data_IF_739455700141
#
_entry.id   IF_739455700141
#
_cell.length_a   1.000
_cell.length_b   1.000
_cell.length_c   1.000
_cell.angle_alpha   90.00
_cell.angle_beta   90.00
_cell.angle_gamma   90.00
#
_symmetry.space_group_name_H-M   'P 1'
#
loop_
_entity.id
_entity.type
_entity.pdbx_description
1 polymer ?
#
# COMPACT_ATOMS: atom_id res chain seq x y z
N UNK A 1 -9.24 13.57 -20.04
CA UNK A 1 -10.98 13.40 -19.43
C UNK A 1 -10.70 13.60 -17.84
N UNK A 2 -12.02 13.36 -17.26
CA UNK A 2 -12.48 13.57 -15.77
C UNK A 2 -13.06 12.55 -15.37
N UNK A 3 -12.89 11.90 -13.86
CA UNK A 3 -13.73 10.74 -13.14
C UNK A 3 -14.22 11.42 -11.96
N UNK A 4 -14.47 10.79 -11.11
CA UNK A 4 -15.33 10.91 -9.82
C UNK A 4 -15.61 10.01 -9.21
N UNK A 5 -14.20 9.62 -8.13
CA UNK A 5 -14.04 8.26 -7.44
C UNK A 5 -14.19 8.57 -5.26
N UNK A 6 -14.55 7.39 -5.15
CA UNK A 6 -14.83 7.35 -3.52
C UNK A 6 -13.01 7.03 -3.06
N UNK A 7 -13.01 5.72 -3.56
CA UNK A 7 -11.72 5.10 -3.51
C UNK A 7 -10.66 5.53 -3.70
N UNK A 8 -10.05 7.16 -3.74
CA UNK A 8 -8.76 7.39 -4.40
C UNK A 8 -7.60 7.28 -3.68
N UNK A 9 -6.59 7.09 -3.80
CA UNK A 9 -5.54 6.39 -3.03
C UNK A 9 -5.08 8.03 -2.32
N UNK A 10 -5.44 9.03 -2.55
CA UNK A 10 -4.96 10.49 -2.24
C UNK A 10 -7.17 11.31 -2.26
N UNK A 11 -7.21 11.84 -1.01
CA UNK A 11 -8.09 12.37 -0.65
C UNK A 11 -8.01 13.86 -1.17
N UNK A 12 -7.75 14.21 -2.37
CA UNK A 12 -7.74 15.31 -3.13
C UNK A 12 -7.88 15.00 -4.53
N UNK A 13 -8.48 16.37 -5.46
CA UNK A 13 -7.99 15.75 -6.75
C UNK A 13 -6.60 15.60 -7.10
N UNK A 14 -6.55 14.80 -8.25
CA UNK A 14 -5.07 14.07 -8.85
C UNK A 14 -5.45 13.60 -10.32
N UNK A 15 -4.17 13.47 -10.90
CA UNK A 15 -4.00 13.29 -12.24
C UNK A 15 -3.17 12.04 -12.68
N UNK A 16 -3.38 11.42 -13.55
CA UNK A 16 -2.47 10.57 -14.12
C UNK A 16 -1.39 11.16 -14.82
N UNK A 17 0.18 11.08 -14.54
CA UNK A 17 0.82 11.30 -14.99
C UNK A 17 1.51 10.26 -16.28
N UNK A 18 1.39 8.84 -15.43
CA UNK A 18 1.98 7.75 -16.24
C UNK A 18 1.23 6.82 -16.34
N UNK A 19 0.41 6.09 -17.27
CA UNK A 19 -0.69 4.97 -17.22
C UNK A 19 -0.05 3.39 -17.11
N UNK A 20 -0.61 2.84 -16.71
CA UNK A 20 -0.24 1.36 -16.69
C UNK A 20 -0.19 0.91 -18.09
N UNK A 21 1.13 -0.06 -18.11
CA UNK A 21 1.13 -1.00 -19.44
C UNK A 21 1.80 -0.41 -20.56
N UNK A 22 1.95 0.98 -20.28
CA UNK A 22 3.01 1.60 -21.20
C UNK A 22 4.38 0.98 -21.32
N UNK A 23 5.08 1.12 -23.21
CA UNK A 23 6.40 0.19 -22.87
C UNK A 23 7.33 1.16 -22.20
N UNK A 24 7.96 0.75 -21.78
CA UNK A 24 9.53 1.54 -21.09
C UNK A 24 10.25 0.13 -21.12
N UNK A 25 11.31 0.70 -21.46
CA UNK A 25 12.92 -0.33 -20.65
C UNK A 25 13.64 -0.32 -20.13
N UNK A 26 12.97 1.00 -19.25
CA UNK A 26 13.31 1.58 -17.67
C UNK A 26 12.64 0.41 -16.72
N UNK A 27 11.44 -0.04 -17.41
CA UNK A 27 11.31 -1.59 -16.10
C UNK A 27 11.10 -3.03 -16.42
N UNK A 28 11.89 -3.58 -15.31
CA UNK A 28 12.10 -5.05 -15.76
C UNK A 28 11.36 -5.58 -16.76
N UNK A 29 9.56 -5.53 -16.37
CA UNK A 29 9.12 -5.80 -17.36
C UNK A 29 8.90 -5.51 -19.05
N UNK A 30 9.72 -4.21 -19.31
CA UNK A 30 9.63 -3.92 -20.83
C UNK A 30 8.34 -3.10 -20.38
N UNK A 31 7.77 -2.87 -19.23
CA UNK A 31 6.12 -2.01 -19.53
C UNK A 31 6.41 -1.55 -18.21
N UNK A 32 5.10 -0.21 -18.30
CA UNK A 32 5.02 -0.04 -16.56
C UNK A 32 4.17 -0.91 -16.27
N UNK A 33 4.42 -1.07 -14.79
CA UNK A 33 3.87 -1.90 -14.07
C UNK A 33 2.65 -1.68 -12.93
N UNK A 34 2.31 -0.27 -13.08
CA UNK A 34 1.36 0.77 -12.28
C UNK A 34 1.03 1.67 -13.45
N UNK A 35 0.49 2.61 -12.17
CA UNK A 35 -0.45 3.89 -12.55
C UNK A 35 1.01 4.76 -11.84
N UNK A 36 1.17 6.03 -12.27
CA UNK A 36 1.83 6.78 -11.63
C UNK A 36 0.63 8.47 -11.10
N UNK A 37 0.23 8.30 -10.26
CA UNK A 37 -0.61 9.57 -9.76
C UNK A 37 0.29 10.72 -9.26
N UNK A 38 -0.04 11.90 -9.36
CA UNK A 38 0.52 13.14 -9.18
C UNK A 38 -0.87 13.92 -8.29
N UNK A 39 -1.14 14.79 -7.36
CA UNK A 39 -1.95 16.02 -7.02
C UNK A 39 -1.99 16.92 -7.80
N UNK A 40 -3.28 17.25 -8.09
CA UNK A 40 -3.86 18.10 -9.57
C UNK A 40 -4.62 19.48 -8.68
N UNK A 41 -4.18 20.62 -8.86
CA UNK A 41 -4.72 21.82 -8.51
C UNK A 41 -4.55 21.62 -7.21
N UNK A 42 -3.56 21.13 -6.15
CA UNK A 42 -3.64 21.44 -4.83
C UNK A 42 -2.37 22.14 -5.04
N UNK A 43 -2.25 22.90 -3.69
CA UNK A 43 -0.70 23.37 -3.17
C UNK A 43 0.19 22.40 -2.39
N UNK A 44 -0.62 21.00 -2.22
CA UNK A 44 0.35 20.18 -1.37
C UNK A 44 0.87 19.47 -2.09
N UNK A 45 2.37 19.57 -2.16
CA UNK A 45 2.82 18.43 -2.98
C UNK A 45 3.17 17.22 -2.36
N UNK A 46 3.01 17.35 -1.44
CA UNK A 46 3.41 15.53 -0.76
C UNK A 46 2.34 15.65 -0.02
N UNK A 47 0.83 14.74 -0.26
CA UNK A 47 -0.09 14.65 0.30
C UNK A 47 -0.04 13.23 1.00
N UNK A 48 -0.96 13.27 2.04
CA UNK A 48 -1.48 11.88 2.32
C UNK A 48 -1.60 10.79 1.59
N UNK A 49 -1.51 9.30 1.66
CA UNK A 49 -1.91 8.22 0.77
C UNK A 49 -2.79 7.38 1.50
N UNK A 50 -3.63 6.95 0.89
CA UNK A 50 -4.31 5.95 1.73
C UNK A 50 -5.16 4.94 0.85
N UNK A 51 -5.57 3.80 1.64
CA UNK A 51 -5.69 2.36 1.00
C UNK A 51 -6.74 2.60 0.00
N UNK A 52 -6.55 1.76 -0.99
CA UNK A 52 -7.98 2.49 -2.21
C UNK A 52 -9.01 1.19 -1.90
N UNK A 53 -8.79 0.53 -1.13
CA UNK A 53 -9.46 -0.82 -0.75
C UNK A 53 -9.07 -1.50 0.87
N UNK A 54 -10.22 -1.94 1.68
CA UNK A 54 -9.74 -2.15 3.01
C UNK A 54 -9.24 -3.18 3.16
N UNK A 55 -8.40 -3.46 4.42
CA UNK A 55 -7.54 -4.93 3.75
C UNK A 55 -5.97 -5.27 4.93
N UNK A 56 -5.50 -5.60 4.91
CA UNK A 56 -4.27 -5.58 5.95
C UNK A 56 -2.72 -5.45 5.22
N UNK A 57 -1.92 -4.60 6.16
CA UNK A 57 -0.54 -4.11 6.01
C UNK A 57 0.31 -6.28 5.69
N UNK A 58 1.07 -6.11 4.66
CA UNK A 58 1.84 -7.46 4.66
C UNK A 58 3.26 -7.22 4.28
N UNK A 59 3.70 -5.77 3.70
CA UNK A 59 4.83 -5.35 3.89
C UNK A 59 5.15 -4.17 4.36
N UNK A 60 6.26 -3.21 4.80
CA UNK A 60 6.17 -2.29 5.16
C UNK A 60 8.27 -2.24 4.64
N UNK A 61 8.30 -1.47 3.62
CA UNK A 61 9.75 -0.86 3.49
C UNK A 61 10.02 0.28 3.38
N UNK A 62 11.19 0.43 4.44
CA UNK A 62 11.66 1.93 5.11
C UNK A 62 12.93 2.64 4.49
N UNK A 63 13.40 1.23 3.67
CA UNK A 63 15.06 1.29 3.22
C UNK A 63 14.83 2.11 1.78
N UNK A 64 15.06 3.70 1.54
CA UNK A 64 15.00 4.21 0.29
C UNK A 64 15.86 3.77 -0.83
N UNK A 65 16.41 2.98 -0.43
CA UNK A 65 17.99 2.75 -1.05
C UNK A 65 17.52 1.52 -2.42
N UNK A 66 16.34 1.37 -3.10
CA UNK A 66 16.27 0.63 -3.72
C UNK A 66 15.28 1.18 -5.16
N UNK A 67 15.14 0.08 -5.73
CA UNK A 67 14.16 0.97 -6.94
C UNK A 67 12.84 1.50 -7.04
N UNK A 68 12.14 1.00 -6.10
CA UNK A 68 10.85 1.57 -5.58
C UNK A 68 11.10 2.62 -4.22
N UNK A 69 12.04 2.64 -3.82
CA UNK A 69 12.05 3.77 -2.37
C UNK A 69 11.45 2.98 -1.72
N UNK A 70 10.60 3.36 -0.64
CA UNK A 70 9.74 3.19 0.84
C UNK A 70 8.85 2.79 0.06
N UNK A 71 8.12 1.60 0.54
CA UNK A 71 6.59 1.03 0.09
C UNK A 71 6.07 0.44 1.10
N UNK A 72 4.84 0.53 0.90
CA UNK A 72 3.82 -0.36 1.85
C UNK A 72 2.91 -1.26 0.53
N UNK A 73 2.92 -2.38 0.92
CA UNK A 73 2.05 -3.70 0.63
C UNK A 73 0.50 -4.13 1.09
N UNK A 74 -0.20 -3.53 0.83
CA UNK A 74 -1.40 -3.89 1.46
C UNK A 74 -2.01 -5.34 0.78
N UNK A 75 -2.74 -6.28 1.48
CA UNK A 75 -3.88 -7.37 0.80
C UNK A 75 -5.14 -6.66 1.15
N UNK A 76 -5.90 -6.65 0.05
CA UNK A 76 -7.25 -6.31 -0.04
C UNK A 76 -7.95 -7.23 0.57
N UNK A 77 -9.46 -7.28 0.42
CA UNK A 77 -10.44 -8.14 1.04
C UNK A 77 -10.87 -9.03 -0.61
N UNK A 78 -10.15 -8.65 -1.67
CA UNK A 78 -10.73 -9.73 -2.50
C UNK A 78 -9.06 -10.54 -3.19
N UNK A 79 -8.03 -10.20 -2.10
CA UNK A 79 -7.02 -11.57 -2.12
C UNK A 79 -6.27 -10.61 -3.01
N UNK A 80 -6.24 -8.96 -3.25
CA UNK A 80 -4.92 -8.43 -4.33
C UNK A 80 -4.60 -7.66 -3.86
N UNK A 81 -3.19 -7.56 -4.06
CA UNK A 81 -1.92 -6.79 -3.47
C UNK A 81 -1.99 -5.76 -4.18
N UNK A 82 -1.44 -4.64 -3.44
CA UNK A 82 -1.76 -3.27 -3.42
C UNK A 82 -0.40 -2.79 -2.91
N UNK A 83 0.63 -2.06 -3.67
CA UNK A 83 1.89 -1.87 -3.79
C UNK A 83 1.96 0.14 -4.01
N UNK A 84 2.49 0.46 -2.73
CA UNK A 84 2.11 2.12 -2.55
C UNK A 84 3.92 2.60 -2.48
N UNK A 85 4.36 3.06 -3.71
CA UNK A 85 6.02 3.43 -4.25
C UNK A 85 6.17 4.82 -3.86
N UNK A 86 7.40 5.40 -3.74
CA UNK A 86 8.21 6.32 -3.75
C UNK A 86 7.75 7.39 -2.47
N UNK A 87 7.57 6.79 -0.81
CA UNK A 87 6.89 7.11 0.00
C UNK A 87 8.09 8.28 0.89
N UNK A 88 7.20 9.15 1.23
CA UNK A 88 8.38 9.96 2.53
C UNK A 88 8.85 9.10 3.38
N UNK A 89 10.07 9.53 3.69
CA UNK A 89 10.88 9.02 4.81
C UNK A 89 10.59 9.41 6.12
N UNK A 90 10.02 8.54 7.07
CA UNK A 90 9.66 9.28 8.60
C UNK A 90 8.26 9.19 8.55
N UNK A 91 7.30 9.42 7.65
CA UNK A 91 6.54 8.96 8.13
C UNK A 91 5.26 7.75 7.33
N UNK A 92 5.58 7.04 7.58
CA UNK A 92 4.75 5.85 7.83
C UNK A 92 4.23 5.64 8.59
N UNK A 93 2.74 5.33 9.29
CA UNK A 93 2.19 5.04 9.90
C UNK A 93 1.33 4.01 10.38
N UNK A 94 1.60 3.31 9.11
CA UNK A 94 1.28 1.73 9.30
C UNK A 94 2.26 0.76 9.59
N UNK A 95 1.77 -0.27 10.30
CA UNK A 95 2.40 -1.78 10.71
C UNK A 95 2.33 -3.12 10.33
N UNK A 96 3.23 -3.82 10.06
CA UNK A 96 2.92 -5.05 9.11
C UNK A 96 1.77 -6.11 10.08
N UNK A 97 0.69 -6.48 9.79
CA UNK A 97 -0.64 -6.99 10.60
C UNK A 97 -1.10 -6.16 10.58
N UNK A 98 -1.38 -4.88 10.40
CA UNK A 98 -2.53 -3.90 10.83
C UNK A 98 -3.85 -4.27 10.18
N UNK A 99 -4.75 -4.09 10.48
CA UNK A 99 -6.12 -3.96 9.45
C UNK A 99 -5.95 -2.75 9.44
N UNK A 100 -6.81 -1.85 8.07
CA UNK A 100 -6.34 -0.75 7.51
C UNK A 100 -7.43 -0.55 6.63
N UNK A 101 -8.29 0.47 6.52
CA UNK A 101 -9.46 0.89 5.80
C UNK A 101 -9.23 2.25 4.76
N UNK A 102 -9.75 2.60 3.92
CA UNK A 102 -9.86 3.36 3.06
C UNK A 102 -9.54 4.86 3.70
N UNK A 103 -10.19 4.93 4.64
CA UNK A 103 -9.94 5.48 5.89
C UNK A 103 -7.76 6.01 7.09
N UNK A 104 -7.73 5.23 6.67
CA UNK A 104 -6.30 4.55 7.17
C UNK A 104 -5.11 5.92 6.85
N UNK A 105 -4.45 6.42 7.38
CA UNK A 105 -3.28 8.06 6.27
C UNK A 105 -1.85 6.37 6.52
N UNK A 106 -1.43 6.10 5.12
CA UNK A 106 -0.64 5.07 5.36
C UNK A 106 1.02 5.79 5.18
N UNK A 107 1.19 6.66 4.62
CA UNK A 107 3.11 7.56 4.33
C UNK A 107 2.17 8.59 3.61
N UNK A 108 2.77 9.86 3.77
CA UNK A 108 3.08 11.05 2.50
C UNK A 108 3.62 10.50 1.01
N UNK A 109 2.82 10.69 0.03
CA UNK A 109 3.78 10.59 -1.55
C UNK A 109 5.08 11.57 -1.37
N UNK A 110 6.02 11.25 -1.92
CA UNK A 110 7.46 11.83 -2.35
C UNK A 110 8.19 11.33 -3.42
N UNK A 111 9.16 11.53 -3.27
CA UNK A 111 10.27 10.70 -4.67
C UNK A 111 11.50 9.53 -4.23
N UNK A 112 11.03 9.16 -3.13
CA UNK A 112 12.11 7.93 -2.61
C UNK A 112 12.69 6.51 -3.85
N UNK A 113 13.67 6.67 -4.02
CA UNK A 113 13.74 5.38 -4.91
C UNK A 113 14.50 6.55 -6.30
N UNK A 114 14.06 5.12 -7.60
CA UNK A 114 14.81 5.25 -8.82
C UNK A 114 13.56 6.21 -9.58
N UNK A 115 13.48 7.65 -8.92
CA UNK A 115 12.80 8.46 -9.72
C UNK A 115 12.95 9.63 -9.82
N UNK A 116 12.28 10.76 -10.91
CA UNK A 116 12.65 12.01 -11.56
C UNK A 116 11.76 12.77 -10.78
N UNK A 117 10.79 12.67 -10.24
CA UNK A 117 9.72 13.14 -9.49
C UNK A 117 8.96 12.74 -8.47
N UNK A 118 8.17 13.90 -7.82
CA UNK A 118 6.87 13.18 -6.91
C UNK A 118 6.09 13.11 -7.27
N UNK A 119 5.73 11.62 -7.30
CA UNK A 119 3.83 11.14 -7.61
C UNK A 119 4.37 9.65 -6.70
N UNK A 120 3.05 9.09 -6.63
CA UNK A 120 2.55 7.57 -6.16
C UNK A 120 2.48 7.00 -7.88
N UNK A 121 3.58 5.93 -7.12
CA UNK A 121 3.63 4.70 -8.31
C UNK A 121 2.77 3.59 -7.07
N UNK A 122 1.42 3.41 -8.17
CA UNK A 122 0.51 2.59 -7.34
C UNK A 122 0.17 1.39 -8.29
N UNK A 123 0.84 0.15 -7.76
CA UNK A 123 0.17 -1.25 -8.57
C UNK A 123 -0.39 -2.34 -8.26
N UNK A 124 -0.93 -3.16 -9.00
CA UNK A 124 -1.89 -4.53 -8.08
C UNK A 124 -1.18 -5.44 -8.48
N UNK A 125 -1.44 -6.50 -8.04
CA UNK A 125 -1.24 -8.00 -8.52
C UNK A 125 -2.06 -8.66 -7.48
N UNK A 126 -2.05 -10.33 -8.48
CA UNK A 126 -2.54 -11.33 -7.75
C UNK A 126 -2.08 -11.80 -7.01
N UNK A 127 -0.66 -12.18 -7.02
CA UNK A 127 0.47 -12.55 -5.87
C UNK A 127 1.30 -11.50 -5.36
N UNK A 128 1.65 -11.91 -3.97
CA UNK A 128 2.79 -11.57 -3.43
C UNK A 128 3.98 -11.69 -4.13
N UNK A 129 4.30 -12.29 -5.09
CA UNK A 129 5.55 -12.31 -6.08
C UNK A 129 6.58 -11.60 -7.52
N UNK A 130 5.08 -10.66 -7.04
CA UNK A 130 5.15 -9.64 -8.19
C UNK A 130 6.25 -9.86 -9.84
N UNK A 131 5.59 -11.06 -10.67
CA UNK A 131 5.91 -11.21 -11.83
C UNK A 131 5.07 -10.14 -12.86
N UNK A 132 5.90 -10.20 -13.77
CA UNK A 132 5.17 -9.23 -15.57
C UNK A 132 3.56 -9.55 -15.20
N UNK A 133 3.84 -11.51 -15.09
CA UNK A 133 2.52 -11.63 -15.57
C UNK A 133 1.23 -11.78 -14.32
N UNK A 134 1.19 -11.50 -13.32
CA UNK A 134 0.57 -11.15 -12.27
C UNK A 134 0.32 -9.92 -12.05
N UNK A 135 0.26 -8.98 -12.36
CA UNK A 135 -0.01 -7.39 -12.51
C UNK A 135 -1.02 -7.21 -12.74
N UNK A 136 -1.92 -6.19 -12.42
CA UNK A 136 -3.21 -6.18 -12.75
C UNK A 136 -3.05 -4.32 -13.12
N UNK A 137 -4.23 -3.97 -13.83
CA UNK A 137 -4.10 -2.61 -14.35
C UNK A 137 -5.28 -1.76 -13.20
N UNK A 138 -4.34 -0.63 -12.08
CA UNK A 138 -5.10 -0.08 -11.23
C UNK A 138 -6.03 0.40 -11.38
N UNK A 139 -6.33 0.97 -13.00
CA UNK A 139 -7.10 1.64 -13.63
C UNK A 139 -8.71 1.41 -13.58
N UNK A 140 -8.06 -0.02 -14.34
CA UNK A 140 -9.33 -0.85 -14.39
C UNK A 140 -10.18 -1.41 -13.56
N UNK A 141 -9.59 -1.75 -12.25
CA UNK A 141 -9.77 -2.11 -10.97
C UNK A 141 -10.84 -0.88 -10.19
N UNK A 142 -9.94 0.49 -10.33
CA UNK A 142 -10.85 1.42 -10.11
C UNK A 142 -11.97 2.08 -10.69
N UNK A 143 -11.96 1.91 -11.88
CA UNK A 143 -13.23 2.41 -12.84
C UNK A 143 -12.20 3.74 -13.29
N UNK A 144 -11.02 4.05 -13.51
CA UNK A 144 -10.61 5.23 -13.95
C UNK A 144 -10.07 4.94 -15.50
N UNK A 145 -10.33 5.89 -16.66
CA UNK A 145 -9.69 5.37 -17.67
C UNK A 145 -8.02 5.73 -17.51
N UNK A 146 -7.16 4.25 -18.31
CA UNK A 146 -5.94 4.19 -18.17
C UNK A 146 -5.70 5.16 -19.37
N UNK A 147 -5.29 6.54 -18.79
CA UNK A 147 -4.77 7.35 -19.94
C UNK A 147 -4.22 8.76 -19.08
N UNK A 148 -2.91 8.91 -19.50
CA UNK A 148 -2.32 10.19 -19.25
C UNK A 148 -3.01 11.38 -19.24
N UNK A 149 -2.59 11.92 -18.42
CA UNK A 149 -3.56 13.48 -18.15
C UNK A 149 -5.19 13.31 -17.83
N UNK A 150 -5.16 12.20 -16.93
CA UNK A 150 -7.35 11.79 -16.78
C UNK A 150 -7.02 12.31 -15.54
N UNK A 151 -7.74 13.64 -15.00
CA UNK A 151 -7.80 13.92 -13.73
C UNK A 151 -8.90 13.12 -13.11
N UNK A 152 -8.93 12.95 -11.75
CA UNK A 152 -9.27 11.87 -10.63
C UNK A 152 -10.29 12.94 -9.78
N UNK A 153 -11.08 13.29 -9.68
CA UNK A 153 -11.86 14.14 -8.51
C UNK A 153 -11.87 13.01 -7.52
N UNK A 154 -11.70 13.28 -6.48
CA UNK A 154 -12.30 12.70 -5.32
C UNK A 154 -13.65 13.37 -4.49
N UNK A 155 -14.41 12.28 -4.73
CA UNK A 155 -15.97 12.77 -4.02
C UNK A 155 -16.10 13.29 -2.72
N UNK A 156 -15.35 13.45 -1.55
CA UNK A 156 -15.10 13.85 -0.42
C UNK A 156 -15.75 12.97 0.64
N UNK A 157 -15.95 11.84 0.00
CA UNK A 157 -16.75 10.67 1.32
C UNK A 157 -15.72 9.98 1.82
N UNK A 158 -15.36 10.47 3.25
CA UNK A 158 -14.40 9.77 3.91
C UNK A 158 -15.39 8.42 4.19
N UNK A 159 -14.62 7.73 4.28
CA UNK A 159 -15.67 6.18 4.92
C UNK A 159 -15.32 6.40 6.56
N UNK A 160 -15.97 5.96 7.33
CA UNK A 160 -15.89 5.64 9.34
C UNK A 160 -14.57 5.34 9.26
N UNK A 161 -13.57 6.03 9.96
CA UNK A 161 -12.50 5.25 10.60
C UNK A 161 -13.24 3.63 11.62
N UNK A 162 -12.31 2.68 11.11
CA UNK A 162 -12.50 1.39 11.86
C UNK A 162 -12.51 1.50 13.62
N UNK A 163 -13.90 0.90 13.93
CA UNK A 163 -13.47 1.17 15.61
C UNK A 163 -12.10 0.85 16.57
N UNK A 164 -11.42 1.50 16.73
CA UNK A 164 -9.90 1.69 17.11
C UNK A 164 -9.97 0.34 17.98
N UNK A 165 -9.22 -0.93 17.75
CA UNK A 165 -9.09 -2.19 18.78
C UNK A 165 -8.89 -1.69 19.73
N UNK A 166 -10.58 -2.09 20.57
CA UNK A 166 -10.14 -1.99 22.21
C UNK A 166 -9.44 -3.18 22.63
N UNK A 167 -8.10 -2.62 23.38
CA UNK A 167 -6.79 -3.71 23.72
C UNK A 167 -7.74 -4.87 24.47
N UNK A 168 -8.81 -5.51 24.42
CA UNK A 168 -8.30 -6.60 24.79
C UNK A 168 -7.19 -7.62 24.64
N UNK A 169 -6.17 -7.30 25.55
CA UNK A 169 -5.15 -8.49 25.17
C UNK A 169 -6.09 -9.85 26.14
N UNK A 170 -6.99 -10.41 25.49
CA UNK A 170 -6.70 -12.51 25.62
C UNK A 170 -5.55 -12.63 25.56
N UNK A 171 -4.77 -13.02 26.15
CA UNK A 171 -3.75 -13.80 26.88
C UNK A 171 -4.27 -15.00 26.09
N UNK A 172 -4.04 -15.75 24.99
CA UNK A 172 -3.94 -16.76 24.59
C UNK A 172 -3.17 -17.60 25.61
N UNK A 173 -3.50 -18.64 26.16
CA UNK A 173 -2.86 -19.39 27.27
C UNK A 173 -2.34 -20.36 26.08
N UNK A 174 -1.09 -20.30 25.37
CA UNK A 174 -0.30 -21.59 25.02
C UNK A 174 -0.56 -22.81 25.60
N UNK A 175 -0.89 -24.04 25.25
CA UNK A 175 -0.27 -25.49 25.83
C UNK A 175 0.84 -25.59 26.42
N UNK A 176 1.47 -25.15 25.94
CA UNK A 176 2.78 -25.58 25.61
C UNK A 176 3.98 -24.80 26.67
N UNK A 177 3.92 -24.25 27.51
CA UNK A 177 4.13 -23.35 28.68
C UNK A 177 3.80 -24.52 29.95
N UNK A 178 3.21 -25.74 30.12
CA UNK A 178 2.98 -27.08 31.05
C UNK A 178 3.88 -27.95 30.17
N UNK A 179 4.62 -27.70 28.99
CA UNK A 179 5.38 -28.77 28.80
C UNK A 179 7.13 -28.62 29.23
N UNK A 180 6.83 -27.28 29.73
CA UNK A 180 8.48 -26.91 30.04
C UNK A 180 9.07 -27.63 31.46
N UNK A 181 7.93 -27.61 32.26
CA UNK A 181 8.19 -28.17 33.87
C UNK A 181 7.81 -29.44 33.91
N UNK A 182 7.86 -30.19 32.92
CA UNK A 182 7.62 -31.62 33.38
C UNK A 182 9.16 -32.33 33.44
N UNK A 183 10.34 -31.45 32.62
CA UNK A 183 11.18 -31.78 32.32
C UNK A 183 12.77 -31.70 33.05
N UNK A 184 12.17 -31.03 34.32
CA UNK A 184 12.95 -30.21 35.53
C UNK A 184 13.21 -30.87 36.78
N UNK A 185 12.77 -32.29 36.91
CA UNK A 185 12.53 -33.45 37.68
C UNK A 185 12.76 -34.79 37.63
N UNK A 186 14.26 -34.95 37.02
CA UNK A 186 14.98 -36.18 37.13
C UNK A 186 16.58 -35.77 36.31
N UNK A 187 17.39 -36.61 37.36
CA UNK A 187 19.09 -36.27 37.27
C UNK A 187 19.93 -35.21 38.02
N UNK A 188 19.48 -35.51 39.51
CA UNK A 188 20.90 -35.66 40.38
C UNK A 188 20.74 -35.80 41.82
N UNK A 189 20.94 -37.76 41.36
CA UNK A 189 21.12 -38.48 42.68
C UNK A 189 22.24 -39.21 42.11
N UNK A 190 24.20 -39.06 42.09
CA UNK A 190 24.52 -39.94 42.33
C UNK A 190 26.04 -38.68 42.38
#
# INVERSE_FOLDING_TARGET
MAVTISNSPVHSDAIISYPYGVTDSGYSCGWHTGVDIIPYGSTENNPWLYPVFDGEIIAVNTNPNNALGIYILIKDTQNRYWRYCHLMTGTVQVSVGQQVTTATQLARMDSTGNVTGRHLHLECSTTQSWQCSTFLNPCTILGIPNVDNTVIHYDGTIPPEPPTPTTETKKKNFPWVLYANKFRKRHWQI
#
